data_IF_773006496872
#
_entry.id   IF_773006496872
#
_cell.length_a   1.000
_cell.length_b   1.000
_cell.length_c   1.000
_cell.angle_alpha   90.00
_cell.angle_beta   90.00
_cell.angle_gamma   90.00
#
_symmetry.space_group_name_H-M   'P 1'
#
loop_
_entity.id
_entity.type
_entity.pdbx_description
1 polymer ?
#
# COMPACT_ATOMS: atom_id res chain seq x y z
N UNK A 1 30.65 32.32 19.00
CA UNK A 1 29.12 31.85 18.27
C UNK A 1 29.11 31.57 17.18
N UNK A 2 28.90 29.91 16.44
CA UNK A 2 28.38 29.68 15.41
C UNK A 2 26.96 29.76 15.34
N UNK A 3 26.07 30.31 14.68
CA UNK A 3 24.46 30.30 14.34
C UNK A 3 24.40 29.34 13.51
N UNK A 4 23.76 27.77 13.91
CA UNK A 4 23.84 27.21 13.15
C UNK A 4 22.10 27.48 12.73
N UNK A 5 22.37 27.69 11.00
CA UNK A 5 20.80 27.98 10.74
C UNK A 5 19.99 27.31 10.14
N UNK A 6 19.48 26.14 11.01
CA UNK A 6 18.32 25.56 10.19
C UNK A 6 17.68 26.02 9.75
N UNK A 7 17.83 25.86 8.10
CA UNK A 7 16.72 26.20 6.76
C UNK A 7 15.30 25.33 7.25
N UNK A 8 14.37 25.46 7.45
CA UNK A 8 12.83 25.04 7.48
C UNK A 8 12.47 24.89 6.36
N UNK A 9 11.64 24.36 5.71
CA UNK A 9 10.57 24.88 4.26
C UNK A 9 10.83 24.00 3.01
N UNK A 10 11.09 22.33 3.48
CA UNK A 10 10.88 21.62 1.66
C UNK A 10 10.27 20.29 2.28
N UNK A 11 10.82 19.84 3.57
CA UNK A 11 10.07 18.54 4.05
C UNK A 11 8.97 19.14 4.90
N UNK A 12 8.50 19.84 5.74
CA UNK A 12 7.34 20.15 6.13
C UNK A 12 5.97 20.09 5.33
N UNK A 13 6.40 21.05 4.21
CA UNK A 13 5.36 21.23 3.23
C UNK A 13 4.70 19.82 2.64
N UNK A 14 5.63 19.10 1.87
CA UNK A 14 5.27 17.77 1.70
C UNK A 14 4.67 16.91 2.40
N UNK A 15 4.85 16.51 3.45
CA UNK A 15 4.08 16.19 4.81
C UNK A 15 3.03 16.51 5.39
N UNK A 16 2.57 17.86 5.10
CA UNK A 16 1.32 18.63 5.09
C UNK A 16 0.51 18.01 4.00
N UNK A 17 0.99 18.36 2.76
CA UNK A 17 -0.28 17.66 1.76
C UNK A 17 -0.53 16.03 1.50
N UNK A 18 0.43 15.38 2.08
CA UNK A 18 0.29 13.80 2.13
C UNK A 18 -0.60 13.60 2.76
N UNK A 19 -0.67 14.31 4.53
CA UNK A 19 -1.29 14.46 5.41
C UNK A 19 -3.06 14.36 4.91
N UNK A 20 -3.30 15.56 3.78
CA UNK A 20 -4.45 16.04 3.60
C UNK A 20 -4.98 15.06 2.51
N UNK A 21 -4.33 14.14 2.19
CA UNK A 21 -4.85 13.23 0.64
C UNK A 21 -5.00 12.17 1.64
N UNK A 22 -4.20 11.84 2.57
CA UNK A 22 -4.82 10.55 3.55
C UNK A 22 -6.20 11.06 4.50
N UNK A 23 -6.14 12.19 4.82
CA UNK A 23 -7.50 12.35 5.23
C UNK A 23 -8.60 12.38 4.20
N UNK A 24 -8.61 12.64 2.92
CA UNK A 24 -9.66 12.63 1.87
C UNK A 24 -9.81 11.19 1.42
N UNK A 25 -8.80 10.48 1.22
CA UNK A 25 -8.88 9.53 1.14
C UNK A 25 -9.85 8.57 2.57
N UNK A 26 -9.29 8.85 3.63
CA UNK A 26 -10.05 7.92 4.70
C UNK A 26 -11.28 8.56 4.56
N UNK A 27 -11.88 9.73 4.37
CA UNK A 27 -12.93 10.25 4.42
C UNK A 27 -13.98 9.64 3.44
N UNK A 28 -13.13 9.65 2.01
CA UNK A 28 -14.12 8.73 1.17
C UNK A 28 -14.49 7.56 1.07
N UNK A 29 -13.47 6.51 1.97
CA UNK A 29 -13.53 5.29 2.55
C UNK A 29 -14.60 5.35 3.67
N UNK A 30 -15.04 5.84 4.54
CA UNK A 30 -15.95 6.15 5.28
C UNK A 30 -17.59 6.37 5.00
N UNK A 31 -17.19 7.38 3.95
CA UNK A 31 -18.99 7.75 3.33
C UNK A 31 -18.94 6.57 2.22
N UNK A 32 -17.95 6.16 1.33
CA UNK A 32 -18.43 4.64 0.85
C UNK A 32 -18.39 3.48 1.31
N UNK A 33 -18.48 3.72 2.79
CA UNK A 33 -18.85 2.35 3.63
C UNK A 33 -20.16 2.46 4.45
N UNK A 34 -20.04 3.64 4.35
CA UNK A 34 -21.62 4.62 5.22
C UNK A 34 -22.98 4.60 4.41
N UNK A 35 -22.89 4.58 3.05
CA UNK A 35 -23.71 4.58 1.82
C UNK A 35 -23.60 3.01 1.39
N UNK A 36 -23.28 2.03 1.67
CA UNK A 36 -23.08 0.53 1.48
C UNK A 36 -24.19 0.37 1.72
N UNK A 37 -25.14 0.29 0.84
CA UNK A 37 -26.43 -1.30 1.45
C UNK A 37 -25.92 -2.16 1.39
N UNK A 38 -25.51 -2.84 0.75
CA UNK A 38 -24.45 -4.15 0.65
C UNK A 38 -24.06 -4.31 2.64
N UNK A 39 -23.35 -3.28 2.56
CA UNK A 39 -22.53 -3.76 4.53
C UNK A 39 -23.72 -3.14 5.03
N UNK A 40 -24.52 -2.37 4.77
CA UNK A 40 -25.89 -2.11 5.93
C UNK A 40 -26.98 -2.95 5.92
N UNK A 41 -26.86 -3.72 5.20
CA UNK A 41 -27.78 -5.58 5.21
C UNK A 41 -27.15 -6.66 5.95
N UNK A 42 -25.87 -6.59 5.39
CA UNK A 42 -25.04 -7.77 6.32
C UNK A 42 -25.19 -7.57 7.59
N UNK A 43 -24.94 -6.23 8.08
CA UNK A 43 -24.68 -5.84 9.77
C UNK A 43 -25.87 -6.18 10.40
N UNK A 44 -27.52 -5.34 9.35
CA UNK A 44 -28.55 -5.57 9.58
C UNK A 44 -29.11 -7.48 10.08
N UNK A 45 -28.45 -8.46 9.50
CA UNK A 45 -28.77 -9.41 9.61
C UNK A 45 -28.02 -10.06 10.82
N UNK A 46 -26.81 -9.57 11.24
CA UNK A 46 -26.03 -9.86 12.21
C UNK A 46 -27.12 -9.70 13.51
N UNK A 47 -27.57 -7.71 13.10
CA UNK A 47 -28.29 -7.79 14.50
C UNK A 47 -29.22 -8.45 14.88
N UNK A 48 -30.15 -8.41 13.66
CA UNK A 48 -31.47 -9.58 13.82
C UNK A 48 -31.24 -10.35 14.52
N UNK A 49 -29.84 -11.46 14.47
CA UNK A 49 -29.82 -12.39 15.35
C UNK A 49 -29.37 -12.50 16.57
N UNK A 50 -28.92 -11.08 16.89
CA UNK A 50 -29.08 -10.57 18.24
C UNK A 50 -27.77 -10.23 19.11
N UNK A 51 -26.94 -10.27 18.13
CA UNK A 51 -25.33 -9.89 18.25
C UNK A 51 -25.44 -7.80 18.38
N UNK A 52 -24.59 -7.69 19.26
CA UNK A 52 -24.02 -6.04 18.74
C UNK A 52 -22.86 -6.06 17.82
N UNK A 53 -23.44 -5.01 17.31
CA UNK A 53 -21.87 -4.96 15.78
C UNK A 53 -21.34 -3.73 15.88
N UNK A 54 -19.41 -4.13 16.01
CA UNK A 54 -19.27 -2.57 15.94
C UNK A 54 -17.93 -3.13 15.05
N UNK A 55 -17.40 -1.96 13.80
CA UNK A 55 -17.04 -2.02 13.27
C UNK A 55 -15.41 -1.17 13.31
N UNK A 56 -14.10 -1.68 13.14
CA UNK A 56 -12.98 -1.03 13.00
C UNK A 56 -12.45 -1.44 11.72
N UNK A 57 -11.48 -0.62 10.89
CA UNK A 57 -11.11 -0.75 9.57
C UNK A 57 -10.14 0.08 9.85
N UNK A 58 -8.88 -0.82 10.08
CA UNK A 58 -7.08 -0.64 9.82
C UNK A 58 -6.80 -0.98 8.23
N UNK A 59 -6.10 0.08 7.67
CA UNK A 59 -6.10 -0.40 6.28
C UNK A 59 -4.73 0.47 6.68
N UNK A 60 -3.60 -0.25 6.26
CA UNK A 60 -2.01 0.58 5.94
C UNK A 60 -2.05 0.51 4.34
N UNK A 61 -1.45 1.64 4.12
CA UNK A 61 -1.43 2.47 2.67
C UNK A 61 -0.13 2.83 2.64
N UNK A 62 0.69 2.89 1.99
CA UNK A 62 1.95 2.90 1.18
C UNK A 62 2.20 3.79 -0.12
N UNK A 63 2.86 4.59 0.45
CA UNK A 63 2.69 5.45 -1.13
C UNK A 63 4.29 5.73 -1.57
N UNK A 64 4.19 5.91 -2.66
CA UNK A 64 5.91 6.54 -3.21
C UNK A 64 5.77 7.44 -4.01
N UNK A 65 6.41 8.48 -3.68
CA UNK A 65 6.70 9.86 -4.22
C UNK A 65 7.99 9.56 -5.42
N UNK A 66 6.70 9.73 -6.73
CA UNK A 66 7.35 9.95 -7.86
C UNK A 66 7.93 11.30 -8.58
N UNK A 67 8.97 11.64 -7.68
CA UNK A 67 10.09 12.43 -7.72
C UNK A 67 10.73 12.44 -9.85
N UNK A 68 10.10 13.48 -10.38
CA UNK A 68 9.92 13.36 -11.44
C UNK A 68 11.28 13.15 -12.41
N UNK A 69 11.16 11.52 -12.69
CA UNK A 69 11.99 11.61 -14.52
C UNK A 69 10.88 10.73 -14.98
N UNK A 70 10.91 10.95 -16.00
CA UNK A 70 9.67 9.95 -16.74
C UNK A 70 10.11 8.52 -17.43
N UNK A 71 9.82 7.65 -16.66
CA UNK A 71 9.66 6.14 -17.36
C UNK A 71 8.49 5.27 -16.47
N UNK A 72 7.84 5.47 -17.73
CA UNK A 72 6.53 4.31 -17.72
C UNK A 72 5.74 4.04 -16.57
N UNK A 73 4.38 4.16 -17.37
CA UNK A 73 3.47 3.48 -16.66
C UNK A 73 2.94 2.66 -17.41
N UNK A 74 3.45 1.91 -16.50
CA UNK A 74 2.33 0.43 -16.50
C UNK A 74 1.63 0.46 -15.55
N UNK A 75 0.60 0.40 -16.14
CA UNK A 75 -0.81 0.11 -15.92
C UNK A 75 -1.07 -0.95 -15.48
N UNK A 76 -1.32 -1.21 -14.10
CA UNK A 76 -1.51 -2.02 -13.34
C UNK A 76 -3.14 -2.43 -12.33
N UNK A 77 -3.81 -2.29 -13.89
CA UNK A 77 -5.27 -2.49 -13.34
C UNK A 77 -5.38 -3.61 -12.69
N UNK A 78 -6.18 -4.17 -11.93
CA UNK A 78 -7.09 -4.58 -11.35
C UNK A 78 -7.41 -5.98 -12.13
N UNK A 79 -6.76 -6.81 -11.91
CA UNK A 79 -7.46 -8.44 -12.98
C UNK A 79 -6.98 -9.26 -12.11
N UNK A 80 -7.96 -9.62 -11.41
CA UNK A 80 -8.02 -11.33 -11.23
C UNK A 80 -7.49 -12.39 -12.25
N UNK A 81 -7.11 -13.20 -11.37
CA UNK A 81 -7.05 -14.80 -12.07
C UNK A 81 -6.28 -14.78 -13.29
N UNK A 82 -5.33 -15.52 -13.25
CA UNK A 82 -5.08 -16.67 -13.99
C UNK A 82 -3.73 -17.23 -13.30
N UNK A 83 -3.18 -18.43 -13.07
CA UNK A 83 -1.79 -19.15 -13.05
C UNK A 83 -1.33 -18.29 -14.23
N UNK A 84 0.08 -18.21 -14.04
CA UNK A 84 1.09 -18.16 -15.18
C UNK A 84 2.82 -19.16 -14.25
N UNK A 85 2.90 -19.83 -14.74
CA UNK A 85 3.72 -20.55 -14.75
C UNK A 85 4.97 -19.68 -15.50
N UNK A 86 5.82 -18.71 -14.78
CA UNK A 86 7.20 -18.15 -15.48
C UNK A 86 8.15 -19.52 -15.70
N UNK A 87 8.43 -19.77 -16.63
CA UNK A 87 9.97 -20.50 -17.31
C UNK A 87 10.78 -19.51 -17.04
N UNK A 88 11.70 -19.20 -16.19
CA UNK A 88 12.68 -18.69 -15.93
C UNK A 88 13.87 -18.42 -16.75
N UNK A 89 13.66 -18.03 -18.62
CA UNK A 89 14.51 -17.83 -19.18
C UNK A 89 15.36 -16.40 -18.84
N UNK A 90 15.78 -16.12 -17.49
CA UNK A 90 16.67 -14.95 -17.66
C UNK A 90 17.83 -15.27 -16.62
N UNK A 91 19.27 -15.17 -16.64
CA UNK A 91 20.01 -14.50 -15.27
C UNK A 91 19.58 -13.61 -14.86
N UNK A 92 18.81 -13.65 -13.72
CA UNK A 92 18.49 -12.74 -13.16
C UNK A 92 19.72 -12.01 -12.15
N UNK A 93 20.54 -10.94 -12.11
CA UNK A 93 21.29 -10.54 -11.47
C UNK A 93 20.93 -9.83 -10.40
N UNK A 94 20.67 -10.51 -9.24
CA UNK A 94 20.27 -10.38 -7.71
C UNK A 94 21.69 -9.31 -7.18
N UNK A 95 21.35 -8.08 -6.59
CA UNK A 95 22.01 -7.45 -5.68
C UNK A 95 22.51 -7.49 -4.43
N UNK A 96 23.33 -7.25 -3.70
CA UNK A 96 23.33 -7.85 -2.17
C UNK A 96 22.21 -6.75 -1.57
N UNK A 97 21.75 -5.75 -2.24
CA UNK A 97 20.42 -5.31 -1.56
C UNK A 97 19.43 -5.82 -1.45
N UNK A 98 18.80 -6.58 -2.62
CA UNK A 98 17.59 -7.40 -3.31
C UNK A 98 17.58 -8.41 -2.24
N UNK A 99 19.19 -9.14 -1.94
CA UNK A 99 19.00 -10.47 -0.85
C UNK A 99 18.47 -9.85 0.29
N UNK A 100 18.94 -8.59 1.24
CA UNK A 100 18.53 -8.25 2.21
C UNK A 100 16.96 -7.74 2.55
N UNK A 101 16.45 -7.38 1.09
CA UNK A 101 14.95 -6.92 1.22
C UNK A 101 14.07 -9.07 1.15
N UNK A 102 14.62 -9.55 0.26
CA UNK A 102 14.01 -10.88 -0.13
C UNK A 102 13.89 -11.50 1.36
N UNK A 103 14.99 -11.73 2.16
CA UNK A 103 15.05 -11.96 3.55
C UNK A 103 14.23 -11.52 4.50
N UNK A 104 13.77 -10.00 4.34
CA UNK A 104 13.26 -9.35 5.01
C UNK A 104 11.31 -9.51 4.66
N UNK A 105 11.18 -9.76 3.49
CA UNK A 105 9.94 -11.02 3.03
C UNK A 105 10.15 -12.22 3.53
N UNK A 106 11.05 -13.08 4.24
CA UNK A 106 11.02 -14.44 4.60
C UNK A 106 10.79 -15.32 3.26
N UNK A 107 11.06 -14.46 1.74
CA UNK A 107 11.57 -15.41 0.61
C UNK A 107 12.33 -16.17 0.60
N UNK A 108 13.13 -17.36 0.70
CA UNK A 108 14.40 -18.12 0.23
C UNK A 108 13.87 -18.11 -1.17
N UNK A 109 15.16 -17.95 -1.53
CA UNK A 109 16.03 -18.30 -3.05
C UNK A 109 16.31 -19.57 -3.05
N UNK A 110 15.99 -20.27 -3.38
CA UNK A 110 16.46 -21.99 -3.41
C UNK A 110 17.39 -22.02 -4.60
N UNK A 111 18.53 -21.57 -4.67
CA UNK A 111 19.46 -22.02 -5.97
C UNK A 111 19.11 -23.56 -6.69
N UNK A 112 17.92 -24.22 -7.61
CA UNK A 112 18.26 -25.47 -7.48
C UNK A 112 19.35 -25.44 -8.55
N UNK A 113 20.81 -25.62 -8.24
CA UNK A 113 21.44 -25.93 -8.89
C UNK A 113 22.17 -28.01 -9.11
N UNK A 114 20.99 -28.18 -10.42
CA UNK A 114 21.60 -28.90 -11.09
C UNK A 114 21.78 -29.06 -12.31
#
# INVERSE_FOLDING_TARGET
MSANLKLPGKEDNLDERLKDLMQELGNAINDSLSDSDRIAGAIGEIKRAGYDVFLVLEATIGFNKRDGEQEDAETDGVAHENAVRYESTGKIRLTSQDQKFLRALKISVEDDQK
#
